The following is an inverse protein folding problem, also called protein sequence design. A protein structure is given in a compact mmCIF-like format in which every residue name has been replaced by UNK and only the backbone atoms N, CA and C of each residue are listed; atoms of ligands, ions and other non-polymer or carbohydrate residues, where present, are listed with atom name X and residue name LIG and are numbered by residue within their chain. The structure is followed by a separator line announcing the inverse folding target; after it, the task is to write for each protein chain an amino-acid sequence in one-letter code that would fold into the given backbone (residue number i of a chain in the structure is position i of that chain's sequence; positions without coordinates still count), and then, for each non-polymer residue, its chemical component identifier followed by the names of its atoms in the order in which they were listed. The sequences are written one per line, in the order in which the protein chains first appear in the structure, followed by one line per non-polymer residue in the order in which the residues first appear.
data_IF_803418983495
#
_entry.id   IF_803418983495
#
_cell.length_a   1.000
_cell.length_b   1.000
_cell.length_c   1.000
_cell.angle_alpha   90.00
_cell.angle_beta   90.00
_cell.angle_gamma   90.00
#
_symmetry.space_group_name_H-M   'P 1'
#
loop_
_entity.id
_entity.type
_entity.pdbx_description
1 polymer ?
#
# COMPACT_ATOMS: atom_id res chain seq x y z
N UNK A 1 -19.31 -9.67 -7.65
CA UNK A 1 -19.05 -8.34 -6.93
C UNK A 1 -18.52 -8.76 -5.24
N UNK A 2 -17.00 -8.13 -5.55
CA UNK A 2 -16.51 -7.82 -3.57
C UNK A 2 -17.43 -7.02 -3.11
N UNK A 3 -17.53 -7.23 -1.73
CA UNK A 3 -18.06 -7.08 -0.55
C UNK A 3 -17.37 -6.55 0.37
N UNK A 4 -17.58 -5.35 0.71
CA UNK A 4 -16.40 -5.34 2.23
C UNK A 4 -17.17 -4.91 3.18
N UNK A 5 -17.03 -5.77 4.37
CA UNK A 5 -17.30 -5.99 5.67
C UNK A 5 -16.48 -4.85 6.76
N UNK A 6 -17.15 -4.41 7.46
CA UNK A 6 -16.58 -3.85 8.33
C UNK A 6 -16.94 -4.68 9.64
N UNK A 7 -15.86 -5.10 10.36
CA UNK A 7 -15.75 -5.19 12.07
C UNK A 7 -15.00 -4.15 12.48
N UNK A 8 -15.64 -3.65 13.84
CA UNK A 8 -15.09 -2.16 14.72
C UNK A 8 -13.58 -2.40 14.49
N UNK A 9 -12.92 -3.49 14.73
CA UNK A 9 -11.31 -3.40 14.91
C UNK A 9 -10.55 -3.32 12.85
N UNK A 10 -11.88 -4.23 11.92
CA UNK A 10 -10.93 -4.51 10.98
C UNK A 10 -11.65 -4.35 9.64
N UNK A 11 -11.11 -4.05 8.77
CA UNK A 11 -11.60 -3.79 7.34
C UNK A 11 -11.23 -5.16 6.66
N UNK A 12 -12.27 -6.43 6.36
CA UNK A 12 -12.17 -7.53 5.59
C UNK A 12 -13.13 -7.42 3.98
N UNK A 13 -12.47 -7.48 3.73
CA UNK A 13 -13.13 -8.02 2.18
C UNK A 13 -13.46 -9.17 2.20
N UNK A 14 -15.01 -9.75 1.62
CA UNK A 14 -15.81 -10.97 1.20
C UNK A 14 -15.72 -11.42 -0.20
N UNK A 15 -15.66 -12.45 -0.04
CA UNK A 15 -14.88 -12.98 -1.68
C UNK A 15 -16.10 -14.63 -1.70
N UNK A 16 -17.08 -14.24 -1.08
CA UNK A 16 -18.26 -15.18 -1.42
C UNK A 16 -19.27 -15.17 -2.93
N UNK A 17 -19.12 -13.66 -3.26
CA UNK A 17 -19.57 -13.43 -4.03
C UNK A 17 -18.98 -12.89 -5.32
N UNK A 18 -17.66 -12.74 -5.36
CA UNK A 18 -16.14 -12.18 -6.24
C UNK A 18 -16.96 -12.84 -7.16
N UNK A 19 -16.75 -11.87 -8.50
CA UNK A 19 -16.96 -11.88 -10.20
C UNK A 19 -15.50 -11.64 -10.81
N UNK A 20 -15.65 -12.54 -12.13
CA UNK A 20 -14.46 -12.24 -12.51
C UNK A 20 -13.95 -10.89 -13.13
N UNK A 21 -13.42 -10.25 -13.07
CA UNK A 21 -13.31 -8.96 -13.51
C UNK A 21 -12.84 -8.07 -11.96
N UNK A 22 -13.68 -8.59 -11.17
CA UNK A 22 -13.51 -7.65 -9.90
C UNK A 22 -12.32 -7.20 -9.03
N UNK A 23 -11.73 -6.18 -9.09
CA UNK A 23 -10.68 -5.21 -8.70
C UNK A 23 -10.05 -4.98 -7.09
N UNK A 24 -8.75 -5.67 -6.83
CA UNK A 24 -9.26 -5.05 -4.79
C UNK A 24 -7.74 -5.02 -5.10
N UNK A 25 -7.03 -4.48 -3.61
CA UNK A 25 -6.11 -4.12 -3.36
C UNK A 25 -5.12 -4.41 -2.16
N UNK A 26 -4.13 -4.87 -2.22
CA UNK A 26 -3.81 -5.57 -0.78
C UNK A 26 -2.65 -4.95 -0.59
N UNK A 27 -2.55 -4.69 0.76
CA UNK A 27 -1.78 -3.85 1.69
C UNK A 27 -1.07 -4.80 2.41
N UNK A 28 -0.18 -4.74 2.42
CA UNK A 28 0.90 -5.50 3.00
C UNK A 28 1.72 -5.31 3.75
N UNK A 29 2.32 -5.31 5.19
CA UNK A 29 2.17 -4.46 6.66
C UNK A 29 3.85 -5.38 6.56
N UNK A 30 5.14 -4.89 7.53
CA UNK A 30 5.87 -5.34 7.75
C UNK A 30 5.64 -6.21 9.15
N UNK A 31 6.04 -7.56 9.25
CA UNK A 31 5.10 -7.78 10.75
C UNK A 31 5.79 -7.25 11.76
N UNK A 32 5.05 -7.50 12.98
CA UNK A 32 4.99 -6.57 14.57
C UNK A 32 5.00 -5.36 14.43
N UNK A 33 4.77 -4.68 12.58
CA UNK A 33 4.65 -3.24 12.58
C UNK A 33 3.30 -2.77 11.86
N UNK A 34 2.98 -1.25 12.28
CA UNK A 34 2.32 -0.92 11.49
C UNK A 34 2.61 -0.05 10.13
N UNK A 35 4.23 -0.72 9.73
CA UNK A 35 4.14 -0.02 8.53
C UNK A 35 3.87 -1.00 7.42
N UNK A 36 3.61 0.06 6.45
CA UNK A 36 2.83 -0.61 4.84
C UNK A 36 4.36 -0.82 4.39
N UNK A 37 4.42 -2.38 4.07
CA UNK A 37 5.59 -2.84 3.23
C UNK A 37 5.27 -2.19 1.56
N UNK A 38 3.76 -2.62 1.32
CA UNK A 38 3.91 -3.14 0.19
C UNK A 38 2.01 -2.83 -0.65
N UNK A 39 1.67 -2.34 -1.37
CA UNK A 39 0.41 -1.91 -1.72
C UNK A 39 0.45 -2.72 -3.35
N UNK A 40 -0.56 -3.40 -3.26
CA UNK A 40 -0.65 -4.97 -4.83
C UNK A 40 -2.38 -4.47 -5.41
N UNK A 41 -2.05 -4.21 -6.47
CA UNK A 41 -3.36 -4.55 -7.05
C UNK A 41 -3.70 -5.72 -7.87
N UNK A 42 -4.66 -6.48 -7.52
CA UNK A 42 -5.26 -7.66 -7.87
C UNK A 42 -6.59 -7.85 -9.03
N UNK A 43 -6.69 -8.06 -9.57
CA UNK A 43 -8.09 -8.81 -10.57
C UNK A 43 -8.47 -10.15 -10.14
N UNK A 44 -9.53 -10.29 -10.09
CA UNK A 44 -10.27 -11.88 -10.18
C UNK A 44 -10.04 -12.11 -11.57
N UNK A 45 -9.53 -13.60 -11.70
CA UNK A 45 -9.29 -13.91 -13.26
C UNK A 45 -10.21 -15.22 -13.54
N UNK A 46 -10.15 -15.86 -11.75
CA UNK A 46 -10.83 -17.45 -12.55
C UNK A 46 -11.85 -17.65 -10.66
N UNK A 47 -12.30 -18.25 -10.97
CA UNK A 47 -14.03 -18.27 -10.25
C UNK A 47 -14.14 -20.16 -9.87
N UNK A 48 -13.64 -20.92 -8.79
CA UNK A 48 -13.72 -22.20 -9.04
C UNK A 48 -15.35 -22.20 -7.53
N UNK A 49 -15.57 -23.70 -7.08
CA UNK A 49 -16.44 -24.03 -5.88
C UNK A 49 -15.92 -23.47 -4.82
N UNK A 50 -15.04 -23.43 -4.38
CA UNK A 50 -14.62 -23.14 -3.17
C UNK A 50 -12.97 -21.83 -3.56
N UNK A 51 -12.60 -21.53 -4.01
CA UNK A 51 -11.91 -20.81 -4.58
C UNK A 51 -12.11 -19.63 -5.32
N UNK A 52 -11.34 -18.51 -5.15
CA UNK A 52 -11.37 -17.43 -6.44
C UNK A 52 -9.63 -17.49 -6.42
N UNK A 53 -9.04 -17.16 -7.71
CA UNK A 53 -7.90 -17.26 -8.39
C UNK A 53 -7.70 -15.27 -8.73
N UNK A 54 -7.03 -14.65 -7.97
CA UNK A 54 -6.32 -13.76 -8.43
C UNK A 54 -4.74 -13.19 -8.73
N UNK A 55 -4.71 -12.43 -9.91
CA UNK A 55 -3.67 -12.25 -10.59
C UNK A 55 -3.45 -10.80 -10.50
N UNK A 56 -1.86 -10.27 -10.13
CA UNK A 56 -1.17 -9.30 -9.93
C UNK A 56 0.02 -9.26 -11.26
N UNK A 57 0.04 -7.40 -11.73
CA UNK A 57 0.79 -7.43 -12.84
C UNK A 57 2.56 -7.62 -11.76
N UNK A 58 2.35 -7.24 -11.03
CA UNK A 58 3.51 -6.72 -9.84
C UNK A 58 3.96 -7.88 -9.02
N UNK A 59 2.79 -8.90 -8.65
CA UNK A 59 3.05 -9.58 -7.42
C UNK A 59 2.67 -10.95 -7.84
N UNK A 60 2.67 -11.73 -6.96
CA UNK A 60 2.26 -13.35 -7.32
C UNK A 60 1.19 -13.45 -7.63
N UNK A 61 0.61 -14.65 -8.26
CA UNK A 61 -0.87 -14.80 -8.53
C UNK A 61 -1.52 -15.41 -6.93
N UNK A 62 -2.42 -15.08 -6.66
CA UNK A 62 -3.15 -15.15 -5.08
C UNK A 62 -4.31 -15.93 -5.61
N UNK A 63 -4.47 -17.53 -4.46
CA UNK A 63 -5.64 -18.13 -4.21
C UNK A 63 -6.29 -17.77 -2.75
N UNK A 64 -7.60 -17.25 -3.14
CA UNK A 64 -8.23 -17.07 -1.83
C UNK A 64 -9.66 -18.09 -1.62
N UNK A 65 -9.76 -18.35 -0.47
CA UNK A 65 -11.09 -19.23 -0.08
C UNK A 65 -12.25 -18.57 -0.43
N UNK A 66 -12.98 -18.54 -1.08
CA UNK A 66 -14.42 -17.76 -0.90
C UNK A 66 -14.99 -17.81 0.38
N UNK A 67 -15.13 -18.70 0.91
CA UNK A 67 -15.72 -18.86 2.29
C UNK A 67 -14.58 -17.95 3.46
N UNK A 68 -13.63 -17.30 3.24
CA UNK A 68 -12.60 -16.73 4.23
C UNK A 68 -12.76 -14.93 4.07
N UNK A 69 -13.11 -14.24 4.93
CA UNK A 69 -12.76 -12.94 4.56
C UNK A 69 -11.41 -12.51 4.63
N UNK A 70 -10.74 -11.68 4.12
CA UNK A 70 -9.71 -11.41 3.69
C UNK A 70 -9.16 -9.90 4.49
N UNK A 71 -8.00 -10.23 5.41
CA UNK A 71 -7.58 -8.95 5.71
C UNK A 71 -7.10 -8.00 5.17
N UNK A 72 -6.62 -6.33 5.09
CA UNK A 72 -6.18 -5.91 4.41
C UNK A 72 -6.14 -5.94 3.06
N UNK A 73 -7.42 -6.43 2.69
CA UNK A 73 -8.12 -6.63 1.54
C UNK A 73 -9.17 -4.64 1.46
N UNK A 74 -8.58 -4.64 -0.01
CA UNK A 74 -9.57 -3.14 -0.33
C UNK A 74 -10.14 -2.59 -1.14
N UNK A 75 -11.01 -2.13 -1.25
CA UNK A 75 -11.73 -1.69 -2.88
C UNK A 75 -10.82 0.05 -3.16
N UNK A 76 -11.12 0.16 -4.53
CA UNK A 76 -10.42 1.61 -4.93
C UNK A 76 -11.21 2.97 -4.03
N UNK A 77 -12.23 2.71 -4.41
CA UNK A 77 -13.05 3.79 -4.04
C UNK A 77 -12.93 3.81 -2.13
N UNK A 78 -12.86 2.75 -1.28
CA UNK A 78 -12.45 3.11 0.14
C UNK A 78 -12.03 4.01 0.68
N UNK A 79 -12.63 5.13 1.40
CA UNK A 79 -12.30 5.98 1.95
C UNK A 79 -10.66 6.01 2.45
N UNK A 80 -10.38 5.24 3.67
CA UNK A 80 -9.07 4.48 4.32
C UNK A 80 -8.04 4.07 3.30
N UNK A 81 -8.94 3.60 2.36
CA UNK A 81 -7.71 3.22 1.78
C UNK A 81 -7.09 3.91 0.84
N UNK A 82 -7.51 5.14 0.40
CA UNK A 82 -7.06 6.09 -0.25
C UNK A 82 -5.89 6.95 0.88
N UNK A 83 -6.18 7.15 2.14
CA UNK A 83 -5.08 7.28 3.00
C UNK A 83 -3.66 6.29 3.37
N UNK A 84 -3.86 4.98 3.10
CA UNK A 84 -2.88 4.39 3.62
C UNK A 84 -2.19 4.50 2.25
N UNK A 85 -2.70 4.67 0.77
CA UNK A 85 -1.73 4.43 -0.64
C UNK A 85 -1.45 5.85 -0.57
N UNK A 86 -1.87 6.87 -0.42
CA UNK A 86 -0.90 8.41 0.07
C UNK A 86 0.32 8.02 0.69
N UNK A 87 0.09 7.55 2.22
CA UNK A 87 0.82 6.95 3.07
C UNK A 87 2.28 5.96 2.63
N UNK A 88 1.77 5.02 1.56
CA UNK A 88 2.75 4.42 1.27
C UNK A 88 3.74 5.32 0.26
N UNK A 89 2.90 5.75 -0.66
CA UNK A 89 3.64 6.20 -2.03
C UNK A 89 4.36 7.43 -1.40
N UNK A 90 4.28 8.41 -0.29
CA UNK A 90 4.89 9.44 0.48
C UNK A 90 6.60 8.61 0.64
N UNK A 91 5.84 7.61 1.98
CA UNK A 91 7.15 6.69 2.54
C UNK A 91 7.80 6.29 1.20
N UNK A 92 7.15 5.21 0.53
CA UNK A 92 8.56 4.75 -0.94
C UNK A 92 9.21 6.06 -1.69
N UNK A 93 8.73 7.11 -1.58
CA UNK A 93 9.40 8.07 -2.02
C UNK A 93 10.84 8.49 -1.55
N UNK A 94 10.28 8.76 0.06
CA UNK A 94 11.17 9.16 0.86
C UNK A 94 12.33 8.28 1.14
N UNK A 95 11.66 6.84 1.04
CA UNK A 95 13.42 5.13 1.08
C UNK A 95 14.02 5.32 -0.49
N UNK A 96 13.17 5.71 -1.46
CA UNK A 96 14.13 5.89 -2.69
C UNK A 96 15.15 7.32 -2.92
N UNK A 97 14.91 8.17 -2.10
CA UNK A 97 15.56 9.35 -1.88
C UNK A 97 16.61 9.65 -0.81
N UNK A 98 16.37 8.31 0.27
CA UNK A 98 17.39 8.13 1.40
C UNK A 98 17.85 7.04 0.53
N UNK A 99 18.21 6.16 -0.28
CA UNK A 99 18.83 5.43 -1.03
C UNK A 99 19.96 5.92 -1.93
N UNK A 100 19.11 7.05 -2.64
CA UNK A 100 19.91 8.39 -4.09
C UNK A 100 21.14 8.32 -3.12
N UNK A 101 20.24 9.05 -1.55
CA UNK A 101 21.60 9.81 -1.03
C UNK A 101 22.68 9.34 -0.60
N UNK A 102 22.82 7.80 -0.21
CA UNK A 102 23.10 6.69 0.44
C UNK A 102 24.21 6.49 -0.61
N UNK A 103 24.31 6.25 -1.97
CA UNK A 103 24.80 5.76 -3.22
C UNK A 103 25.80 6.85 -4.00
N UNK A 104 25.39 8.37 -3.71
CA UNK A 104 26.33 8.91 -3.91
C UNK A 104 27.32 9.88 -3.32
N UNK A 105 28.54 10.24 -3.55
CA UNK A 105 29.73 10.81 -2.82
C UNK A 105 28.71 12.01 -1.86
N UNK A 106 29.51 12.28 -1.13
CA UNK A 106 29.05 13.82 -0.18
C UNK A 106 29.59 14.96 -0.98
N UNK A 107 30.93 14.68 -2.29
CA UNK A 107 31.36 15.98 -2.95
C UNK A 107 30.17 15.99 -4.14
N UNK A 108 29.47 15.37 -4.28
CA UNK A 108 27.98 15.68 -5.52
C UNK A 108 27.06 16.12 -5.10
N UNK A 109 26.89 16.24 -4.07
CA UNK A 109 25.82 17.71 -3.11
C UNK A 109 26.28 19.04 -3.50
N UNK A 110 25.39 19.77 -4.20
CA UNK A 110 26.00 20.88 -4.32
C UNK A 110 25.24 21.80 -3.23
N UNK A 111 25.40 22.97 -2.80
CA UNK A 111 24.80 23.88 -2.21
C UNK A 111 23.43 24.15 -2.28
N UNK A 112 22.53 23.69 -3.46
CA UNK A 112 21.25 23.55 -3.47
C UNK A 112 20.62 22.68 -2.82
N UNK A 113 21.09 21.83 -2.67
CA UNK A 113 20.92 20.25 -1.90
C UNK A 113 20.67 20.37 -1.10
N UNK A 114 21.74 21.36 -0.07
CA UNK A 114 22.05 21.49 1.35
C UNK A 114 20.81 22.49 1.86
N UNK A 115 20.79 23.49 0.88
CA UNK A 115 19.29 25.05 1.33
C UNK A 115 18.66 24.00 1.13
N UNK A 116 17.92 23.08 0.00
CA UNK A 116 16.53 22.89 0.47
C UNK A 116 16.18 22.02 1.37
N UNK A 117 17.51 21.45 2.02
CA UNK A 117 17.11 20.39 3.26
C UNK A 117 16.85 21.22 4.26
N UNK A 118 18.02 22.16 4.79
CA UNK A 118 17.67 23.13 6.09
C UNK A 118 16.60 23.92 5.94
N UNK A 119 16.06 24.22 4.80
CA UNK A 119 14.46 24.76 4.53
C UNK A 119 13.36 24.29 5.03
N UNK A 120 13.54 22.83 4.78
CA UNK A 120 12.41 22.12 5.06
C UNK A 120 13.10 21.72 6.41
N UNK A 121 13.68 21.83 7.29
CA UNK A 121 13.98 21.32 8.30
C UNK A 121 12.98 22.75 9.07
N UNK A 122 13.61 23.96 8.77
CA UNK A 122 12.76 25.14 9.56
C UNK A 122 11.61 25.23 9.42
N UNK A 123 10.78 24.44 8.44
CA UNK A 123 9.62 24.24 8.41
C UNK A 123 8.71 23.42 8.79
N UNK A 124 9.66 22.55 9.15
CA UNK A 124 9.21 21.18 10.49
C UNK A 124 9.55 22.06 11.49
N UNK A 125 10.06 22.46 11.88
CA UNK A 125 10.19 23.23 13.26
C UNK A 125 9.25 24.17 13.39
N UNK A 126 8.87 24.93 12.72
CA UNK A 126 7.84 26.05 12.72
C UNK A 126 6.61 25.49 13.22
N UNK A 127 6.19 24.09 12.50
CA UNK A 127 5.02 23.25 12.90
C UNK A 127 4.70 22.85 14.30
N UNK A 128 5.62 22.50 15.15
CA UNK A 128 5.81 22.26 16.04
C UNK A 128 5.94 23.34 17.61
N UNK A 129 6.07 24.52 17.32
CA UNK A 129 5.77 25.09 17.88
C UNK A 129 4.42 25.94 17.73
#
# INVERSE_FOLDING_TARGET
MLIAKNDAYHKQLDFADAEIGDVFWVVEHVPYSGTIKGVQKYTVTEIRSKLVICQSELAKPMKIKRSTLQENCYLENDPYFADIQKTFEISSQVEWVRKLIKEHESRDFDQEVVDAVLAWQRRVEMRRE
#
